data_IF_280620297541
#
_entry.id   IF_280620297541
#
_cell.length_a   1.000
_cell.length_b   1.000
_cell.length_c   1.000
_cell.angle_alpha   90.00
_cell.angle_beta   90.00
_cell.angle_gamma   90.00
#
_symmetry.space_group_name_H-M   'P 1'
#
loop_
_entity.id
_entity.type
_entity.pdbx_description
1 polymer ?
#
# COMPACT_ATOMS: atom_id res chain seq x y z
N UNK A 1 -30.53 16.84 -23.24
CA UNK A 1 -30.41 16.52 -24.80
C UNK A 1 -30.68 14.58 -23.80
N UNK A 2 -31.80 14.22 -23.54
CA UNK A 2 -31.94 12.79 -22.73
C UNK A 2 -32.09 11.87 -23.92
N UNK A 3 -31.28 10.89 -23.76
CA UNK A 3 -31.36 9.98 -24.78
C UNK A 3 -32.36 8.50 -23.79
N UNK A 4 -33.15 7.73 -24.46
CA UNK A 4 -33.16 6.43 -24.31
C UNK A 4 -32.37 5.34 -24.35
N UNK A 5 -32.03 4.29 -23.70
CA UNK A 5 -31.68 3.34 -23.83
C UNK A 5 -32.37 1.94 -24.12
N UNK A 6 -32.71 1.52 -24.98
CA UNK A 6 -34.10 -0.34 -24.26
C UNK A 6 -32.28 -1.18 -23.96
N UNK A 7 -32.89 -1.67 -22.52
CA UNK A 7 -31.76 -2.57 -21.83
C UNK A 7 -32.77 -3.22 -21.38
N UNK A 8 -32.60 -4.95 -21.87
CA UNK A 8 -32.80 -5.98 -21.26
C UNK A 8 -33.06 -5.99 -19.67
N UNK A 9 -34.01 -6.32 -18.97
CA UNK A 9 -34.23 -6.27 -17.30
C UNK A 9 -33.03 -7.00 -16.53
N UNK A 10 -32.43 -8.17 -17.32
CA UNK A 10 -31.20 -9.11 -16.95
C UNK A 10 -29.78 -8.55 -17.78
N UNK A 11 -29.89 -7.34 -18.00
CA UNK A 11 -28.84 -7.16 -19.05
C UNK A 11 -27.88 -6.15 -18.54
N UNK A 12 -26.83 -6.04 -18.18
CA UNK A 12 -26.03 -4.91 -17.21
C UNK A 12 -25.52 -3.85 -18.59
N UNK A 13 -25.33 -2.93 -18.23
CA UNK A 13 -25.12 -1.30 -19.55
C UNK A 13 -23.61 -0.98 -18.57
N UNK A 14 -22.99 -0.64 -19.63
CA UNK A 14 -21.92 0.57 -19.24
C UNK A 14 -21.33 1.55 -20.20
N UNK A 15 -21.49 2.77 -19.16
CA UNK A 15 -20.92 3.79 -19.53
C UNK A 15 -19.65 4.48 -19.56
N UNK A 16 -18.87 5.26 -20.26
CA UNK A 16 -17.75 5.30 -20.40
C UNK A 16 -16.61 4.65 -20.95
N UNK A 17 -17.30 4.02 -21.93
CA UNK A 17 -16.18 2.64 -22.14
C UNK A 17 -14.63 2.83 -22.19
N UNK A 18 -13.37 1.82 -21.67
CA UNK A 18 -12.45 2.24 -21.28
C UNK A 18 -12.18 3.54 -20.73
N UNK A 19 -12.59 3.98 -20.32
CA UNK A 19 -12.71 5.55 -19.29
C UNK A 19 -12.23 6.56 -20.01
N UNK A 20 -12.47 7.23 -21.52
CA UNK A 20 -12.07 7.58 -22.50
C UNK A 20 -12.45 9.32 -22.08
N UNK A 21 -13.57 9.01 -21.37
CA UNK A 21 -14.15 10.90 -21.09
C UNK A 21 -13.96 10.75 -19.25
N UNK A 22 -13.46 12.18 -19.05
CA UNK A 22 -12.75 12.02 -17.77
C UNK A 22 -14.18 12.53 -17.04
N UNK A 23 -15.01 11.91 -17.17
CA UNK A 23 -15.91 11.19 -15.44
C UNK A 23 -16.01 10.21 -14.83
N UNK A 24 -16.63 10.07 -13.96
CA UNK A 24 -17.21 8.68 -12.55
C UNK A 24 -18.70 8.48 -13.53
N UNK A 25 -18.78 7.31 -13.60
CA UNK A 25 -20.31 7.04 -13.92
C UNK A 25 -20.81 6.14 -12.60
N UNK A 26 -22.21 6.18 -12.12
CA UNK A 26 -23.01 6.22 -11.35
C UNK A 26 -24.54 5.81 -11.77
N UNK A 27 -24.65 4.31 -11.81
CA UNK A 27 -25.21 3.43 -11.95
C UNK A 27 -26.60 3.16 -11.18
N UNK A 28 -27.51 2.38 -11.14
CA UNK A 28 -28.67 1.91 -10.50
C UNK A 28 -27.95 1.07 -9.85
N UNK A 29 -28.83 0.49 -8.53
CA UNK A 29 -28.32 -0.51 -7.73
C UNK A 29 -28.27 -1.96 -8.61
N UNK A 30 -29.73 -2.64 -9.07
CA UNK A 30 -29.77 -3.88 -9.72
C UNK A 30 -28.47 -3.54 -11.30
N UNK A 31 -28.10 -2.27 -11.78
CA UNK A 31 -27.07 -2.66 -12.96
C UNK A 31 -25.44 -2.70 -11.93
N UNK A 32 -25.20 -2.44 -10.99
CA UNK A 32 -24.11 -2.45 -9.97
C UNK A 32 -24.03 -3.98 -9.91
N UNK A 33 -25.22 -5.11 -9.24
CA UNK A 33 -25.46 -6.31 -8.84
C UNK A 33 -25.08 -6.75 -10.15
N UNK A 34 -25.61 -6.91 -11.37
CA UNK A 34 -25.26 -7.35 -12.96
C UNK A 34 -23.94 -7.04 -13.24
N UNK A 35 -23.79 -5.96 -13.08
CA UNK A 35 -22.04 -5.92 -13.32
C UNK A 35 -20.80 -6.98 -12.75
N UNK A 36 -21.59 -6.94 -11.20
CA UNK A 36 -20.77 -7.68 -10.30
C UNK A 36 -21.04 -9.43 -10.98
N UNK A 37 -22.24 -10.16 -11.25
CA UNK A 37 -21.85 -10.93 -11.52
C UNK A 37 -21.68 -11.50 -12.66
N UNK A 38 -21.38 -10.09 -14.07
CA UNK A 38 -20.89 -10.73 -14.66
C UNK A 38 -18.76 -10.34 -14.79
N UNK A 39 -18.79 -10.07 -13.91
CA UNK A 39 -17.34 -9.78 -13.09
C UNK A 39 -17.08 -11.23 -13.02
N UNK A 40 -17.79 -11.60 -11.87
CA UNK A 40 -17.64 -12.80 -11.23
C UNK A 40 -17.80 -14.15 -12.05
N UNK A 41 -18.91 -14.02 -13.33
CA UNK A 41 -18.84 -15.47 -14.67
C UNK A 41 -17.73 -15.28 -15.58
N UNK A 42 -17.42 -14.01 -16.02
CA UNK A 42 -16.72 -13.82 -17.03
C UNK A 42 -16.24 -12.56 -17.18
N UNK A 43 -15.41 -11.81 -16.07
CA UNK A 43 -14.77 -10.70 -16.23
C UNK A 43 -14.13 -10.13 -17.60
N UNK A 44 -13.09 -10.84 -18.49
CA UNK A 44 -13.24 -10.55 -19.42
C UNK A 44 -13.57 -9.88 -20.64
N UNK A 45 -15.40 -10.36 -20.84
CA UNK A 45 -16.54 -10.15 -21.40
C UNK A 45 -16.16 -8.23 -21.10
N UNK A 46 -15.84 -7.94 -20.13
CA UNK A 46 -15.97 -6.31 -19.62
C UNK A 46 -14.03 -6.05 -20.07
N UNK A 47 -13.89 -4.76 -21.30
CA UNK A 47 -12.41 -4.61 -21.23
C UNK A 47 -11.86 -4.08 -20.29
N UNK A 48 -10.58 -4.24 -20.05
CA UNK A 48 -9.53 -4.08 -18.92
C UNK A 48 -10.25 -2.57 -18.45
N UNK A 49 -9.77 -1.32 -18.96
CA UNK A 49 -9.98 -0.38 -18.61
C UNK A 49 -11.02 -0.05 -17.93
N UNK A 50 -12.26 -0.61 -18.44
CA UNK A 50 -13.71 -0.36 -18.04
C UNK A 50 -13.92 -1.25 -16.87
N UNK A 51 -13.29 -2.30 -16.73
CA UNK A 51 -13.19 -3.21 -14.92
C UNK A 51 -12.19 -2.27 -14.15
N UNK A 52 -11.39 -1.73 -14.62
CA UNK A 52 -10.64 -0.67 -13.59
C UNK A 52 -11.45 0.62 -13.32
N UNK A 53 -12.29 1.07 -14.35
CA UNK A 53 -12.97 2.51 -13.90
C UNK A 53 -14.14 1.57 -13.21
N UNK A 54 -14.91 0.60 -12.58
CA UNK A 54 -15.90 0.15 -12.39
C UNK A 54 -15.56 0.01 -11.13
N UNK A 55 -14.05 -0.32 -10.60
CA UNK A 55 -13.56 -0.51 -9.24
C UNK A 55 -13.74 0.80 -8.94
N UNK A 56 -12.73 1.66 -9.37
CA UNK A 56 -12.22 2.72 -8.80
C UNK A 56 -13.62 3.86 -8.79
N UNK A 57 -14.26 3.70 -9.80
CA UNK A 57 -15.83 4.90 -9.63
C UNK A 57 -16.63 4.38 -8.32
N UNK A 58 -16.55 2.72 -8.19
CA UNK A 58 -17.95 1.88 -7.13
C UNK A 58 -16.84 2.67 -5.65
N UNK A 59 -15.71 2.47 -5.66
CA UNK A 59 -15.14 2.73 -4.47
C UNK A 59 -15.72 4.25 -4.21
N UNK A 60 -14.81 4.81 -4.89
CA UNK A 60 -14.70 6.49 -4.69
C UNK A 60 -16.83 7.20 -4.30
N UNK A 61 -17.83 6.40 -5.10
CA UNK A 61 -18.75 6.41 -4.88
C UNK A 61 -19.07 6.45 -3.29
N UNK A 62 -19.09 4.38 -2.64
CA UNK A 62 -19.14 4.10 -1.52
C UNK A 62 -18.12 4.95 -0.30
N UNK A 63 -16.93 5.73 -0.46
CA UNK A 63 -15.87 6.86 0.17
C UNK A 63 -16.76 7.65 0.44
N UNK A 64 -18.42 8.25 -0.11
CA UNK A 64 -18.29 9.82 -0.19
C UNK A 64 -20.07 9.60 0.59
N UNK A 65 -20.47 7.76 1.13
CA UNK A 65 -21.56 7.43 1.22
C UNK A 65 -22.50 7.23 0.45
N UNK A 66 -22.48 7.41 -1.29
CA UNK A 66 -23.97 7.30 -1.69
C UNK A 66 -24.12 5.80 -2.44
N UNK A 67 -23.28 5.02 -2.04
CA UNK A 67 -23.38 3.61 -2.50
C UNK A 67 -22.76 2.92 -1.06
N UNK A 68 -23.48 1.71 -0.62
CA UNK A 68 -22.78 1.01 0.69
C UNK A 68 -21.43 0.33 0.06
N UNK A 69 -20.48 0.45 1.34
CA UNK A 69 -19.69 -0.36 1.00
C UNK A 69 -19.85 -1.72 0.71
N UNK A 70 -20.53 -2.45 1.34
CA UNK A 70 -21.00 -3.44 1.08
C UNK A 70 -20.83 -4.05 -0.68
N UNK A 71 -21.73 -3.40 -1.58
CA UNK A 71 -21.73 -3.11 -2.69
C UNK A 71 -20.11 -3.24 -3.38
N UNK A 72 -19.18 -2.38 -3.11
CA UNK A 72 -17.83 -2.16 -3.44
C UNK A 72 -16.92 -3.53 -2.61
N UNK A 73 -17.53 -3.90 -1.99
CA UNK A 73 -16.32 -5.04 -0.87
C UNK A 73 -16.83 -6.67 -2.05
N UNK A 74 -18.22 -6.21 -1.84
CA UNK A 74 -19.00 -7.53 -2.88
C UNK A 74 -18.34 -8.04 -4.58
N UNK A 75 -18.44 -6.29 -5.03
CA UNK A 75 -17.60 -6.57 -6.06
C UNK A 75 -16.30 -6.87 -6.21
N UNK A 76 -15.23 -6.33 -5.71
CA UNK A 76 -13.50 -6.93 -5.36
C UNK A 76 -13.48 -8.09 -5.26
N UNK A 77 -14.60 -9.01 -4.61
CA UNK A 77 -14.40 -10.39 -4.13
C UNK A 77 -14.04 -11.44 -6.09
N UNK A 78 -14.52 -10.61 -7.05
CA UNK A 78 -14.23 -11.46 -8.23
C UNK A 78 -12.54 -11.42 -8.89
N UNK A 79 -12.19 -10.51 -7.75
CA UNK A 79 -10.38 -10.25 -8.08
C UNK A 79 -9.84 -11.39 -8.05
N UNK A 80 -10.26 -12.42 -7.26
CA UNK A 80 -9.94 -13.43 -7.46
C UNK A 80 -9.53 -14.37 -8.47
N UNK A 81 -10.17 -13.79 -9.50
CA UNK A 81 -10.09 -14.64 -11.22
C UNK A 81 -9.13 -13.45 -11.51
N UNK A 82 -8.96 -12.03 -11.74
CA UNK A 82 -8.20 -11.87 -12.27
C UNK A 82 -6.37 -11.31 -11.92
N UNK A 83 -6.21 -11.23 -13.57
CA UNK A 83 -4.67 -11.33 -13.73
C UNK A 83 -3.86 -10.40 -14.32
N UNK A 84 -4.94 -8.72 -14.12
CA UNK A 84 -4.26 -7.67 -14.98
C UNK A 84 -3.89 -6.81 -13.87
N UNK A 85 -2.28 -5.88 -13.92
CA UNK A 85 -1.82 -5.23 -12.47
C UNK A 85 -2.51 -3.93 -12.47
N UNK A 86 -2.87 -3.64 -13.80
CA UNK A 86 -3.98 -2.18 -13.73
C UNK A 86 -5.22 -2.45 -12.79
N UNK A 87 -5.66 -3.31 -12.98
CA UNK A 87 -7.04 -3.53 -11.98
C UNK A 87 -6.68 -4.02 -10.67
N UNK A 88 -5.34 -4.82 -10.68
CA UNK A 88 -4.75 -4.70 -9.01
C UNK A 88 -4.28 -4.24 -8.28
N UNK A 89 -4.03 -2.96 -8.78
CA UNK A 89 -3.15 -1.57 -8.46
C UNK A 89 -4.28 -0.56 -7.59
N UNK A 90 -5.28 -0.44 -8.46
CA UNK A 90 -6.51 -0.10 -8.31
C UNK A 90 -7.46 -0.12 -7.08
N UNK A 91 -7.54 -1.45 -7.19
CA UNK A 91 -8.13 -1.73 -6.09
C UNK A 91 -6.77 -1.86 -4.60
N UNK A 92 -5.59 -2.43 -4.82
CA UNK A 92 -4.95 -2.00 -3.94
C UNK A 92 -4.90 -0.76 -3.22
N UNK A 93 -4.73 0.50 -4.14
CA UNK A 93 -5.13 1.98 -3.59
C UNK A 93 -6.40 2.01 -2.57
N UNK A 94 -7.45 1.47 -2.71
CA UNK A 94 -8.42 1.32 -2.61
C UNK A 94 -8.78 0.87 -0.88
N UNK A 95 -8.31 -0.42 -0.61
CA UNK A 95 -8.00 -1.38 0.11
C UNK A 95 -7.30 -0.41 1.23
N UNK A 96 -5.66 -0.18 0.78
CA UNK A 96 -4.87 0.70 1.19
C UNK A 96 -5.04 1.73 2.17
N UNK A 97 -6.61 2.48 1.67
CA UNK A 97 -6.94 3.19 2.29
C UNK A 97 -7.69 2.80 3.40
N UNK A 98 -8.84 1.85 2.64
CA UNK A 98 -9.62 1.02 4.09
C UNK A 98 -8.50 0.94 5.26
N UNK A 99 -7.66 -0.11 4.85
CA UNK A 99 -6.48 -0.63 5.84
C UNK A 99 -6.07 0.97 6.73
N UNK A 100 -6.09 1.97 6.08
CA UNK A 100 -5.32 3.02 7.50
C UNK A 100 -6.72 3.08 8.04
N UNK A 101 -7.56 4.31 7.75
CA UNK A 101 -9.35 4.08 8.29
C UNK A 101 -9.33 3.35 9.11
N UNK A 102 -9.22 2.32 9.13
CA UNK A 102 -9.76 1.08 10.35
C UNK A 102 -8.54 0.44 11.13
N UNK A 103 -7.23 1.24 10.95
CA UNK A 103 -6.38 0.66 11.38
C UNK A 103 -6.34 1.01 12.98
N UNK A 104 -7.21 1.67 14.13
CA UNK A 104 -7.73 1.69 15.30
C UNK A 104 -9.01 1.49 15.50
N UNK A 105 -9.71 0.98 14.79
CA UNK A 105 -10.65 0.49 14.36
C UNK A 105 -11.44 -1.04 15.26
N UNK A 106 -12.51 -1.56 15.43
CA UNK A 106 -12.78 -3.05 15.99
C UNK A 106 -12.80 -3.59 14.70
N UNK A 107 -13.20 -3.01 13.53
CA UNK A 107 -13.42 -3.98 12.15
C UNK A 107 -12.22 -4.14 11.65
N UNK A 108 -11.15 -3.71 12.43
CA UNK A 108 -9.43 -4.29 11.50
C UNK A 108 -9.36 -5.49 10.97
N UNK A 109 -9.29 -6.60 12.74
CA UNK A 109 -9.68 -7.53 12.51
C UNK A 109 -10.21 -8.35 10.96
N UNK A 110 -11.18 -8.05 11.39
CA UNK A 110 -12.30 -8.60 9.75
C UNK A 110 -11.67 -8.13 8.58
N UNK A 111 -11.48 -7.29 8.63
CA UNK A 111 -11.07 -6.42 7.27
C UNK A 111 -9.39 -7.48 6.94
N UNK A 112 -8.32 -7.23 7.72
CA UNK A 112 -7.50 -8.09 7.47
C UNK A 112 -7.77 -9.28 6.91
N UNK A 113 -8.72 -10.25 7.76
CA UNK A 113 -9.09 -11.38 7.38
C UNK A 113 -9.46 -11.55 5.53
N UNK A 114 -10.69 -10.64 5.60
CA UNK A 114 -11.39 -10.43 4.10
C UNK A 114 -9.70 -10.11 3.01
N UNK A 115 -8.91 -9.29 3.66
CA UNK A 115 -7.61 -9.11 2.64
C UNK A 115 -7.02 -10.76 2.28
N UNK A 116 -7.10 -11.19 3.25
CA UNK A 116 -6.06 -12.53 2.87
C UNK A 116 -6.87 -13.28 2.53
N UNK A 117 -8.28 -13.43 2.52
CA UNK A 117 -9.11 -14.32 1.76
C UNK A 117 -9.20 -14.30 0.31
N UNK A 118 -9.50 -12.62 0.12
CA UNK A 118 -8.73 -11.97 -1.28
C UNK A 118 -8.05 -12.15 -1.82
N UNK A 119 -6.96 -12.07 -1.73
CA UNK A 119 -5.56 -12.64 -2.20
C UNK A 119 -5.00 -13.89 -2.18
N UNK A 120 -5.35 -15.17 -1.16
CA UNK A 120 -4.79 -16.59 -1.20
C UNK A 120 -4.86 -17.14 -2.21
N UNK A 121 -5.65 -17.26 -3.69
CA UNK A 121 -5.36 -17.40 -4.84
C UNK A 121 -4.52 -16.72 -5.30
N UNK A 122 -4.98 -15.49 -5.82
CA UNK A 122 -3.76 -14.62 -6.47
C UNK A 122 -2.24 -14.84 -6.39
N UNK A 123 -2.06 -14.69 -4.84
CA UNK A 123 -0.23 -15.16 -4.19
C UNK A 123 -0.15 -16.47 -4.79
N UNK A 124 -0.65 -17.67 -5.20
CA UNK A 124 -0.37 -18.45 -5.57
C UNK A 124 0.30 -18.26 -6.48
N UNK A 125 -0.18 -17.36 -7.66
CA UNK A 125 0.75 -17.09 -8.71
C UNK A 125 1.93 -16.56 -8.88
N UNK A 126 2.17 -15.87 -7.88
CA UNK A 126 3.41 -14.92 -7.61
C UNK A 126 4.79 -15.87 -7.58
N UNK A 127 5.87 -15.55 -8.50
CA UNK A 127 7.03 -15.89 -8.80
C UNK A 127 7.73 -15.51 -7.94
N UNK A 128 8.86 -16.19 -7.01
CA UNK A 128 9.36 -15.36 -5.70
C UNK A 128 11.01 -15.38 -6.33
N UNK A 129 11.20 -16.17 -7.58
CA UNK A 129 12.46 -16.89 -7.93
C UNK A 129 12.81 -15.75 -9.02
N UNK A 130 11.99 -15.36 -9.90
CA UNK A 130 13.25 -14.69 -10.87
C UNK A 130 13.30 -13.45 -10.82
N UNK A 131 14.74 -12.88 -11.14
CA UNK A 131 15.60 -11.83 -10.41
C UNK A 131 15.86 -11.02 -11.54
N UNK A 132 15.41 -11.49 -12.90
CA UNK A 132 15.94 -10.22 -14.07
C UNK A 132 14.55 -10.14 -14.40
N UNK A 133 14.37 -8.70 -14.32
CA UNK A 133 12.99 -8.39 -14.37
C UNK A 133 12.65 -7.33 -15.98
N UNK A 134 13.56 -8.00 -17.10
CA UNK A 134 13.77 -6.84 -17.91
C UNK A 134 13.18 -7.21 -19.21
N UNK A 135 11.62 -7.99 -19.16
CA UNK A 135 10.85 -8.56 -19.77
C UNK A 135 9.47 -8.18 -19.11
N UNK A 136 7.91 -8.22 -19.82
CA UNK A 136 6.74 -8.04 -18.84
C UNK A 136 6.61 -7.12 -18.14
N UNK A 137 7.45 -5.66 -17.74
CA UNK A 137 7.22 -4.64 -16.93
C UNK A 137 5.44 -4.88 -15.92
N UNK A 138 4.69 -5.18 -16.16
CA UNK A 138 3.48 -5.49 -16.22
C UNK A 138 3.36 -6.29 -14.88
N UNK A 139 3.73 -7.95 -15.46
CA UNK A 139 3.44 -9.19 -14.48
C UNK A 139 4.40 -8.37 -13.19
N UNK A 140 5.98 -8.30 -13.03
CA UNK A 140 6.51 -7.53 -11.96
C UNK A 140 5.66 -6.60 -11.19
N UNK A 141 4.88 -5.76 -11.88
CA UNK A 141 4.40 -4.61 -10.64
C UNK A 141 2.81 -5.65 -10.35
N UNK A 142 2.59 -6.18 -10.80
CA UNK A 142 1.72 -6.93 -10.90
C UNK A 142 2.08 -8.12 -9.23
N UNK A 143 3.33 -9.09 -9.19
CA UNK A 143 3.99 -9.16 -8.81
C UNK A 143 4.25 -8.50 -7.20
N UNK A 144 4.88 -7.40 -7.37
CA UNK A 144 4.75 -6.32 -6.18
C UNK A 144 3.05 -5.87 -5.43
N UNK A 145 2.44 -5.93 -6.38
CA UNK A 145 0.82 -5.75 -5.61
C UNK A 145 0.39 -6.45 -4.92
N UNK A 146 0.64 -8.11 -5.61
CA UNK A 146 -0.06 -8.94 -5.10
C UNK A 146 0.30 -9.44 -3.69
N UNK A 147 1.90 -9.35 -3.87
CA UNK A 147 2.90 -9.69 -2.51
C UNK A 147 2.46 -8.90 -1.06
N UNK A 148 2.70 -7.64 -1.58
CA UNK A 148 2.71 -5.92 -0.82
C UNK A 148 1.09 -6.20 -0.40
N UNK A 149 0.09 -6.59 -0.92
CA UNK A 149 -1.19 -6.84 -0.22
C UNK A 149 -1.36 -8.27 0.96
N UNK A 150 -0.50 -8.89 0.02
CA UNK A 150 -0.84 -10.54 1.26
C UNK A 150 -0.04 -10.37 2.71
N UNK A 151 1.45 -9.53 2.06
CA UNK A 151 2.20 -9.69 3.40
C UNK A 151 2.12 -8.47 4.36
N UNK A 152 0.57 -7.41 3.98
CA UNK A 152 0.47 -6.40 4.37
C UNK A 152 -0.89 -6.87 5.47
N UNK A 153 -1.61 -7.76 4.90
CA UNK A 153 -2.38 -8.73 5.64
C UNK A 153 -1.94 -9.59 6.62
N UNK A 154 -0.85 -9.76 6.63
CA UNK A 154 -0.11 -11.02 7.57
C UNK A 154 -0.66 -12.38 6.69
N UNK A 155 -1.00 -12.45 5.24
CA UNK A 155 -1.02 -13.80 4.84
C UNK A 155 0.26 -15.16 5.25
N UNK A 156 -0.30 -15.77 5.87
CA UNK A 156 1.20 -16.93 6.08
C UNK A 156 2.16 -16.98 5.04
N UNK A 157 1.39 -17.59 4.43
CA UNK A 157 2.53 -18.00 2.82
C UNK A 157 3.56 -16.33 2.69
N UNK A 158 2.72 -15.20 3.04
CA UNK A 158 3.58 -14.35 2.47
C UNK A 158 4.94 -13.89 3.58
N UNK A 159 3.95 -14.17 4.60
CA UNK A 159 5.03 -13.72 5.83
C UNK A 159 5.98 -14.76 6.12
N UNK A 160 5.87 -16.17 5.43
CA UNK A 160 6.92 -17.48 5.78
C UNK A 160 8.36 -17.01 4.83
N UNK A 161 7.44 -16.67 3.82
CA UNK A 161 8.42 -16.69 2.35
C UNK A 161 9.67 -15.06 2.79
N UNK A 162 8.74 -14.00 3.00
CA UNK A 162 9.40 -12.79 3.45
C UNK A 162 10.53 -13.24 4.48
N UNK A 163 10.35 -13.47 5.21
CA UNK A 163 10.70 -13.65 6.98
C UNK A 163 12.33 -14.96 6.31
N UNK A 164 12.25 -15.76 5.25
CA UNK A 164 13.38 -16.75 5.04
C UNK A 164 14.12 -15.80 4.28
N UNK A 165 13.49 -15.29 2.85
CA UNK A 165 14.53 -14.41 1.74
C UNK A 165 15.21 -13.48 2.72
N UNK A 166 14.54 -12.69 3.60
CA UNK A 166 15.71 -11.62 4.33
C UNK A 166 16.40 -12.08 5.12
N UNK A 167 16.14 -13.37 5.80
CA UNK A 167 16.95 -14.26 7.10
C UNK A 167 17.82 -14.74 6.10
N UNK A 168 17.87 -15.50 5.07
CA UNK A 168 18.92 -15.60 3.59
C UNK A 168 19.87 -14.93 3.73
N UNK A 169 19.67 -13.18 3.57
CA UNK A 169 19.89 -12.20 3.10
C UNK A 169 21.22 -11.50 3.81
N UNK A 170 20.37 -12.00 5.50
CA UNK A 170 21.45 -11.40 6.64
C UNK A 170 22.25 -12.21 6.79
N UNK A 171 22.39 -13.57 6.52
CA UNK A 171 23.23 -14.91 6.56
C UNK A 171 24.68 -14.58 5.60
N UNK A 172 24.06 -13.69 4.48
CA UNK A 172 24.88 -13.57 3.11
C UNK A 172 24.84 -12.34 2.67
N UNK A 173 25.33 -11.38 3.15
CA UNK A 173 25.13 -9.97 3.14
C UNK A 173 25.18 -9.05 1.84
N UNK A 174 26.32 -9.67 1.12
CA UNK A 174 27.10 -9.45 -0.20
C UNK A 174 26.19 -9.99 -1.21
N UNK A 175 25.15 -10.86 -0.72
CA UNK A 175 23.98 -12.05 -2.03
C UNK A 175 22.95 -11.24 -1.54
N UNK A 176 22.03 -10.15 -2.52
CA UNK A 176 20.95 -10.20 -2.11
C UNK A 176 20.08 -10.84 -3.09
N UNK A 177 19.63 -11.88 -2.68
CA UNK A 177 18.64 -12.75 -3.52
C UNK A 177 17.53 -12.26 -3.34
N UNK A 178 16.76 -11.34 -2.94
CA UNK A 178 15.55 -10.88 -3.06
C UNK A 178 15.00 -10.32 -4.23
N UNK A 179 13.94 -11.09 -5.33
CA UNK A 179 13.61 -10.32 -6.53
C UNK A 179 13.57 -8.56 -6.38
N UNK A 180 13.80 -7.83 -7.28
CA UNK A 180 13.35 -6.45 -6.67
C UNK A 180 12.49 -5.69 -6.63
N UNK A 181 11.47 -6.30 -7.72
CA UNK A 181 9.64 -6.01 -6.98
C UNK A 181 9.22 -6.90 -6.18
N UNK A 182 10.10 -7.59 -5.72
CA UNK A 182 9.78 -8.50 -4.09
C UNK A 182 10.41 -7.40 -2.85
N UNK A 183 11.10 -6.96 -3.15
CA UNK A 183 11.80 -6.26 -1.77
C UNK A 183 11.26 -5.07 -1.47
N UNK A 184 10.60 -4.35 -1.42
CA UNK A 184 9.33 -3.23 -0.72
C UNK A 184 8.77 -4.55 0.12
N UNK A 185 8.01 -5.32 -0.23
CA UNK A 185 7.40 -6.39 0.80
C UNK A 185 7.95 -6.76 1.51
N UNK A 186 9.01 -7.65 1.23
CA UNK A 186 9.87 -8.44 1.59
C UNK A 186 10.57 -7.78 3.04
N UNK A 187 11.09 -6.49 2.45
CA UNK A 187 11.78 -5.49 3.87
C UNK A 187 11.02 -5.39 4.91
N UNK A 188 9.38 -4.15 4.15
CA UNK A 188 8.76 -4.20 5.14
C UNK A 188 8.49 -5.54 6.22
N UNK A 189 8.08 -6.67 5.83
CA UNK A 189 7.33 -7.19 5.97
C UNK A 189 8.57 -7.99 7.64
N UNK A 190 10.01 -7.75 6.81
CA UNK A 190 10.82 -8.62 7.88
C UNK A 190 11.09 -7.18 9.38
N UNK A 191 10.99 -6.33 8.69
CA UNK A 191 11.04 -4.77 9.72
C UNK A 191 9.52 -5.36 10.63
N UNK A 192 8.88 -5.78 10.24
CA UNK A 192 7.06 -5.74 11.16
C UNK A 192 7.27 -6.77 11.36
N UNK A 193 7.95 -7.88 11.59
CA UNK A 193 7.98 -9.37 11.86
C UNK A 193 8.99 -9.04 13.17
N UNK A 194 10.40 -8.73 12.44
CA UNK A 194 11.49 -8.84 13.46
C UNK A 194 11.78 -7.55 14.46
N UNK A 195 12.89 -7.37 14.71
CA UNK A 195 13.36 -6.72 15.65
C UNK A 195 14.68 -5.57 15.70
N UNK A 196 15.26 -5.24 16.57
CA UNK A 196 16.19 -4.44 16.38
C UNK A 196 17.47 -4.91 15.40
N UNK A 197 17.18 -6.68 15.30
CA UNK A 197 18.30 -7.01 14.67
C UNK A 197 17.99 -7.15 12.98
N UNK A 198 17.21 -6.85 12.52
CA UNK A 198 16.72 -7.03 11.31
C UNK A 198 16.84 -5.72 10.86
N UNK A 199 16.36 -4.79 11.81
CA UNK A 199 16.02 -3.16 11.63
C UNK A 199 17.60 -2.67 11.03
N UNK A 200 18.23 -3.12 12.19
CA UNK A 200 19.89 -2.49 12.03
C UNK A 200 20.39 -2.85 10.86
N UNK A 201 20.30 -4.11 10.36
CA UNK A 201 20.94 -4.68 9.41
C UNK A 201 20.15 -4.19 7.85
N UNK A 202 19.14 -3.87 8.14
CA UNK A 202 18.50 -2.88 7.11
C UNK A 202 19.09 -1.47 6.79
N UNK A 203 18.83 -1.14 7.95
CA UNK A 203 19.56 0.61 8.04
C UNK A 203 21.41 0.97 7.86
N UNK A 204 21.93 -0.30 7.82
CA UNK A 204 23.31 -0.46 7.40
C UNK A 204 23.49 -0.70 5.95
N UNK A 205 22.18 -1.11 5.06
CA UNK A 205 22.48 -0.99 3.58
C UNK A 205 21.91 0.42 3.00
N UNK A 206 21.50 0.67 4.15
CA UNK A 206 20.62 1.95 3.31
C UNK A 206 22.21 3.25 3.23
N UNK A 207 23.04 3.03 3.91
CA UNK A 207 24.41 3.60 4.42
C UNK A 207 25.14 3.40 3.28
N UNK A 208 24.68 1.94 2.43
CA UNK A 208 26.13 1.62 1.27
C UNK A 208 26.46 3.18 0.14
N UNK A 209 27.17 3.51 0.06
CA UNK A 209 27.68 4.05 -0.85
C UNK A 209 27.10 3.85 -2.45
N UNK A 210 26.71 2.72 -2.88
CA UNK A 210 26.76 2.33 -4.56
C UNK A 210 24.87 2.00 -4.59
N UNK A 211 24.38 2.08 -3.54
CA UNK A 211 22.68 2.02 -3.27
C UNK A 211 21.97 2.57 -4.55
N UNK A 212 20.87 1.86 -5.19
CA UNK A 212 20.17 2.76 -6.63
C UNK A 212 18.85 3.37 -5.69
N UNK A 213 18.69 4.61 -6.51
CA UNK A 213 17.36 5.13 -5.80
C UNK A 213 16.36 4.47 -5.60
N UNK A 214 15.70 3.13 -6.35
CA UNK A 214 14.28 2.43 -6.02
C UNK A 214 14.78 1.68 -4.98
N UNK A 215 15.96 1.13 -4.91
CA UNK A 215 16.06 0.03 -3.45
C UNK A 215 16.22 1.56 -2.36
N UNK A 216 16.91 2.10 -2.41
CA UNK A 216 16.77 3.39 -1.16
C UNK A 216 15.54 3.94 -0.80
N UNK A 217 14.43 3.78 -1.77
CA UNK A 217 13.08 4.24 -1.69
C UNK A 217 12.14 3.37 -0.80
N UNK A 218 12.53 1.65 -1.15
CA UNK A 218 12.27 1.13 -1.35
C UNK A 218 12.73 0.44 0.94
N UNK A 219 13.97 0.30 1.34
CA UNK A 219 14.54 0.69 2.61
C UNK A 219 13.90 1.38 3.16
N UNK A 220 13.93 3.04 2.75
CA UNK A 220 13.13 3.86 3.92
C UNK A 220 11.97 3.55 3.95
N UNK A 221 11.08 3.01 3.26
CA UNK A 221 9.50 2.77 3.81
C UNK A 221 10.02 1.73 4.55
N UNK A 222 10.91 0.74 4.17
CA UNK A 222 10.32 -0.33 5.26
C UNK A 222 10.85 -0.14 6.96
N UNK A 223 11.71 0.93 6.67
CA UNK A 223 12.66 0.56 8.30
C UNK A 223 11.03 1.66 9.01
N UNK A 224 10.33 2.30 8.07
CA UNK A 224 9.05 2.54 9.15
C UNK A 224 7.44 1.33 9.02
N UNK A 225 8.24 0.07 9.24
CA UNK A 225 7.07 -0.57 8.82
C UNK A 225 7.33 -1.29 10.47
N UNK A 226 8.09 -1.40 11.53
CA UNK A 226 8.11 -1.93 12.85
C UNK A 226 7.02 -2.00 13.67
N UNK A 227 6.49 -2.51 14.60
CA UNK A 227 5.50 -2.96 15.20
C UNK A 227 6.18 -2.33 16.72
N UNK A 228 7.40 -2.33 16.99
CA UNK A 228 8.29 -1.77 18.12
C UNK A 228 8.08 -0.55 18.13
N UNK A 229 7.26 0.23 19.41
CA UNK A 229 7.38 1.85 18.86
C UNK A 229 8.41 2.29 19.61
N UNK A 230 9.46 1.55 20.28
CA UNK A 230 10.72 2.27 20.06
C UNK A 230 11.53 2.25 19.25
N UNK A 231 11.57 1.15 18.36
CA UNK A 231 12.09 1.80 17.04
C UNK A 231 11.73 2.30 16.22
N UNK A 232 10.60 2.69 15.97
CA UNK A 232 9.68 3.55 15.20
C UNK A 232 10.10 4.83 15.09
N UNK A 233 10.12 5.47 16.96
CA UNK A 233 10.70 6.29 17.97
C UNK A 233 11.80 6.44 17.16
N UNK A 234 13.27 5.58 17.64
CA UNK A 234 14.96 5.44 17.45
C UNK A 234 14.63 5.92 15.58
N UNK A 235 13.69 5.43 14.84
CA UNK A 235 13.89 5.80 13.17
C UNK A 235 13.72 7.06 13.15
N UNK A 236 12.20 7.91 13.66
CA UNK A 236 12.01 9.15 13.50
C UNK A 236 13.15 9.86 14.22
N UNK A 237 13.82 10.13 14.77
CA UNK A 237 14.60 11.11 15.25
C UNK A 237 15.69 10.96 14.59
N UNK A 238 16.28 9.35 14.04
CA UNK A 238 17.02 9.22 12.76
C UNK A 238 17.00 10.11 11.39
N UNK A 239 15.63 9.93 11.14
CA UNK A 239 15.03 10.95 10.00
C UNK A 239 15.34 12.38 10.06
N UNK A 240 14.85 12.70 11.10
CA UNK A 240 15.42 14.54 11.63
C UNK A 240 16.35 14.53 11.39
N UNK A 241 17.28 13.72 11.86
CA UNK A 241 18.57 14.27 12.08
C UNK A 241 19.63 14.62 10.95
N UNK A 242 19.40 13.83 9.92
CA UNK A 242 19.82 13.71 9.24
C UNK A 242 19.42 14.15 7.46
N UNK A 243 18.14 14.69 8.12
CA UNK A 243 17.26 15.40 6.68
C UNK A 243 17.11 16.84 7.07
N UNK A 244 17.51 17.20 8.25
CA UNK A 244 17.28 18.66 8.47
C UNK A 244 17.94 19.75 7.74
N UNK A 245 18.93 19.71 6.96
CA UNK A 245 19.27 20.65 5.92
C UNK A 245 18.49 20.79 4.52
N UNK A 246 17.69 19.74 4.37
CA UNK A 246 17.01 19.45 3.13
C UNK A 246 15.55 19.47 3.18
N UNK A 247 15.05 20.24 3.75
CA UNK A 247 13.30 20.24 4.10
C UNK A 247 12.37 19.37 2.84
N UNK A 248 12.56 19.02 1.29
CA UNK A 248 12.04 17.87 0.89
C UNK A 248 12.34 16.88 1.51
N UNK A 249 13.51 16.23 1.54
CA UNK A 249 14.00 15.08 1.86
C UNK A 249 13.55 15.09 2.83
N UNK A 250 13.71 15.70 4.16
CA UNK A 250 12.84 15.62 5.41
C UNK A 250 11.14 15.22 5.41
N UNK A 251 10.26 16.04 4.58
CA UNK A 251 9.02 15.89 3.83
C UNK A 251 9.11 14.32 3.26
N UNK A 252 9.84 14.20 2.96
CA UNK A 252 9.38 12.60 2.16
C UNK A 252 9.43 11.54 3.15
N UNK A 253 10.83 11.61 3.72
CA UNK A 253 11.08 10.60 4.83
C UNK A 253 10.24 10.88 6.19
N UNK A 254 9.64 11.74 6.69
CA UNK A 254 8.61 11.83 7.77
C UNK A 254 7.03 11.39 6.63
N UNK A 255 7.05 11.72 5.68
CA UNK A 255 5.64 10.98 4.86
C UNK A 255 5.84 9.53 5.02
N UNK A 256 7.34 8.68 4.79
CA UNK A 256 7.36 7.07 5.27
C UNK A 256 6.93 6.77 6.81
N UNK A 257 7.07 7.66 7.48
CA UNK A 257 6.83 7.41 9.11
C UNK A 257 5.10 7.36 9.38
N UNK A 258 5.09 8.48 8.51
CA UNK A 258 3.62 8.69 8.52
C UNK A 258 2.57 7.66 7.94
N UNK A 259 2.85 6.93 7.25
CA UNK A 259 2.18 5.96 6.55
C UNK A 259 1.63 4.73 7.19
N UNK A 260 2.44 4.57 8.87
CA UNK A 260 2.07 3.68 9.58
C UNK A 260 1.18 4.03 10.78
N UNK A 261 0.19 3.40 11.30
CA UNK A 261 -0.74 3.92 13.09
C UNK A 261 0.50 4.40 14.01
N UNK A 262 1.35 3.63 14.35
CA UNK A 262 2.44 3.99 15.34
C UNK A 262 2.89 4.70 15.17
N UNK A 263 3.72 5.04 13.71
CA UNK A 263 4.55 6.30 13.00
C UNK A 263 3.56 7.56 12.80
N UNK A 264 2.21 7.71 12.74
CA UNK A 264 1.51 8.62 12.76
C UNK A 264 1.46 9.33 14.29
N UNK A 265 0.99 8.34 15.52
CA UNK A 265 0.98 8.93 16.53
C UNK A 265 2.40 9.37 17.13
N UNK A 266 3.15 8.97 16.91
CA UNK A 266 4.58 9.42 17.47
C UNK A 266 4.89 11.06 16.30
N UNK A 267 4.82 10.96 15.53
CA UNK A 267 5.23 12.04 14.54
C UNK A 267 4.05 12.97 14.36
N UNK A 268 2.68 12.90 14.90
CA UNK A 268 2.02 13.76 15.57
C UNK A 268 2.12 14.36 17.12
N UNK A 269 2.34 13.16 17.68
CA UNK A 269 3.53 14.03 19.54
C UNK A 269 4.30 14.70 18.94
N UNK A 270 5.18 14.71 18.09
CA UNK A 270 6.76 15.35 17.83
C UNK A 270 6.21 16.40 17.11
N UNK A 271 5.09 16.50 16.09
CA UNK A 271 4.90 17.82 15.35
C UNK A 271 4.10 18.91 16.92
N UNK A 272 3.37 18.39 17.31
CA UNK A 272 2.73 19.13 18.31
C UNK A 272 3.85 19.97 19.47
N UNK A 273 4.49 18.75 19.74
CA UNK A 273 5.84 19.70 20.90
C UNK A 273 6.54 20.87 20.01
N UNK A 274 7.06 20.24 18.67
CA UNK A 274 7.77 21.55 18.22
C UNK A 274 6.82 22.43 18.17
N UNK A 275 5.54 22.34 17.67
CA UNK A 275 4.87 23.48 17.54
C UNK A 275 4.48 24.60 19.00
N UNK A 276 4.41 23.92 20.07
CA UNK A 276 4.34 24.16 21.82
C UNK A 276 5.83 24.95 21.38
N UNK A 277 7.02 24.83 21.63
CA UNK A 277 8.08 25.20 21.68
C UNK A 277 8.15 26.52 20.50
N UNK A 278 7.74 26.36 19.05
CA UNK A 278 7.78 27.65 18.39
C UNK A 278 6.98 28.90 18.87
N UNK A 279 5.78 28.37 19.34
CA UNK A 279 4.82 29.52 19.37
C UNK A 279 4.74 30.08 21.16
N UNK A 280 5.28 29.25 22.08
CA UNK A 280 6.32 29.73 23.25
C UNK A 280 7.55 30.51 23.66
N UNK A 281 8.57 30.18 22.29
CA UNK A 281 9.55 30.64 22.17
C UNK A 281 9.68 32.16 21.69
N UNK A 282 8.63 31.99 20.39
CA UNK A 282 7.93 32.95 19.49
C UNK A 282 7.57 34.29 20.58
N UNK A 283 7.06 33.78 22.05
CA UNK A 283 6.81 34.50 23.24
C UNK A 283 7.93 35.43 24.37
N UNK A 284 9.03 34.75 24.02
CA UNK A 284 9.69 35.37 25.25
C UNK A 284 11.64 34.70 24.51
N UNK A 285 11.93 34.86 23.52
CA UNK A 285 13.14 35.06 22.46
C UNK A 285 13.98 36.42 22.84
N UNK A 286 15.03 35.95 24.12
CA UNK A 286 15.89 35.83 24.53
C UNK A 286 16.91 34.61 24.34
N UNK A 287 17.74 34.34 23.08
CA UNK A 287 18.21 32.94 23.45
C UNK A 287 19.36 32.93 24.45
N UNK A 288 19.25 31.67 24.73
CA UNK A 288 20.13 30.91 25.75
C UNK A 288 21.11 30.01 24.83
N UNK A 289 22.59 30.56 24.43
CA UNK A 289 23.68 29.94 23.62
C UNK A 289 23.94 28.16 24.29
N UNK A 290 23.74 27.22 23.81
CA UNK A 290 24.45 26.20 24.00
C UNK A 290 25.87 26.05 23.28
N UNK A 291 26.42 26.02 24.39
CA UNK A 291 27.76 25.83 25.11
C UNK A 291 28.20 24.32 24.53
N UNK A 292 28.77 23.79 24.16
CA UNK A 292 29.36 22.20 23.77
C UNK A 292 30.06 21.37 24.74
#
# INVERSE_FOLDING_TARGET
MTQTLDVAENSWYLFNIKQAGFYRVHYADNNWELLTEQLYKDHRAIPLHSRTQILDDLFNLANRATVSYDVYLNLTKYLKKEDQYVVWETTRRALSYLDRMLAMDESYGAFQAYLRTLVDDPLKSVDWTTMKEDKHHMKHMLRLTLTRLACQAEHHSCVKMATEYYRNWMLNPSQNLIPPSLRPAVYCTAIRIGGQKEWEFLKQRLLEVDIKEDEKNSILQALSCSRDMWIVRLHLEWVIKNNQKDPQDLLDALSSVAMYPIGQTLLWEHIREAWRFIMNEGKNATRPTVKA
#
